data_IF_660282698706
#
_entry.id   IF_660282698706
#
_cell.length_a   1.000
_cell.length_b   1.000
_cell.length_c   1.000
_cell.angle_alpha   90.00
_cell.angle_beta   90.00
_cell.angle_gamma   90.00
#
_symmetry.space_group_name_H-M   'P 1'
#
loop_
_entity.id
_entity.type
_entity.pdbx_description
1 polymer ?
#
# COMPACT_ATOMS: atom_id res chain seq x y z
N UNK A 1 -0.89 -39.54 51.84
CA UNK A 1 -0.67 -39.62 50.87
C UNK A 1 -0.69 -37.89 50.23
N UNK A 2 0.73 -38.14 49.53
CA UNK A 2 1.14 -36.83 49.58
C UNK A 2 0.73 -36.65 47.85
N UNK A 3 0.23 -36.30 47.23
CA UNK A 3 0.20 -35.52 46.01
C UNK A 3 1.17 -34.73 45.24
N UNK A 4 2.29 -35.09 44.20
CA UNK A 4 3.64 -34.06 44.20
C UNK A 4 2.59 -33.73 42.77
N UNK A 5 2.36 -32.62 42.93
CA UNK A 5 1.76 -31.72 41.49
C UNK A 5 2.83 -31.79 40.72
N UNK A 6 3.24 -31.85 39.36
CA UNK A 6 4.33 -32.06 39.01
C UNK A 6 3.73 -30.66 37.73
N UNK A 7 4.51 -29.83 38.05
CA UNK A 7 4.22 -28.67 37.16
C UNK A 7 5.32 -28.82 35.85
N UNK A 8 4.51 -29.11 34.74
CA UNK A 8 5.33 -29.13 33.45
C UNK A 8 5.60 -27.80 33.08
N UNK A 9 7.04 -27.10 33.17
CA UNK A 9 7.26 -26.08 32.69
C UNK A 9 7.40 -26.45 30.98
N UNK A 10 6.48 -25.43 30.26
CA UNK A 10 6.59 -25.45 29.05
C UNK A 10 8.15 -24.56 28.16
N UNK A 11 8.97 -25.47 28.86
CA UNK A 11 10.06 -24.32 28.19
C UNK A 11 9.80 -23.91 26.81
N UNK A 12 10.00 -22.59 26.32
CA UNK A 12 9.89 -21.58 24.96
C UNK A 12 11.34 -22.54 24.19
N UNK A 13 10.75 -23.42 23.02
CA UNK A 13 11.71 -23.90 22.03
C UNK A 13 12.19 -22.70 21.33
N UNK A 14 13.83 -22.74 21.85
CA UNK A 14 14.60 -21.72 20.67
C UNK A 14 14.42 -21.88 19.42
N UNK A 15 13.86 -20.75 18.56
CA UNK A 15 13.64 -21.05 17.48
C UNK A 15 15.30 -21.39 16.46
N UNK A 16 15.43 -22.14 15.78
CA UNK A 16 16.27 -22.25 15.02
C UNK A 16 16.84 -21.30 14.36
N UNK A 17 18.66 -21.34 14.04
CA UNK A 17 19.12 -20.17 13.25
C UNK A 17 19.13 -20.60 12.11
N UNK A 18 18.56 -19.75 10.95
CA UNK A 18 17.82 -19.49 9.72
C UNK A 18 16.51 -19.82 9.38
N UNK A 19 16.14 -19.99 10.49
CA UNK A 19 14.03 -20.37 10.66
C UNK A 19 13.45 -18.87 10.18
N UNK A 20 13.06 -18.55 9.12
CA UNK A 20 12.36 -17.57 8.83
C UNK A 20 11.43 -17.60 8.40
N UNK A 21 10.21 -16.04 8.61
CA UNK A 21 9.09 -15.94 8.12
C UNK A 21 9.03 -15.15 7.46
N UNK A 22 7.95 -14.49 6.46
CA UNK A 22 7.78 -12.99 5.94
C UNK A 22 6.59 -13.00 7.05
N UNK A 23 6.81 -11.24 7.04
CA UNK A 23 6.20 -10.63 8.21
C UNK A 23 4.77 -10.49 7.31
N UNK A 24 3.45 -9.99 8.34
CA UNK A 24 2.26 -9.81 7.72
C UNK A 24 2.00 -8.55 7.16
N UNK A 25 3.24 -7.11 7.33
CA UNK A 25 3.44 -6.19 6.42
C UNK A 25 4.41 -5.57 6.31
N UNK A 26 4.97 -4.86 5.26
CA UNK A 26 6.16 -3.66 5.32
C UNK A 26 6.63 -3.97 6.83
N UNK A 27 8.18 -3.78 6.91
CA UNK A 27 8.98 -3.40 7.93
C UNK A 27 8.40 -4.02 9.35
N UNK A 28 7.90 -5.48 9.56
CA UNK A 28 7.23 -5.97 10.24
C UNK A 28 6.31 -5.08 10.90
N UNK A 29 5.22 -4.45 10.22
CA UNK A 29 4.31 -3.65 11.15
C UNK A 29 3.26 -4.15 11.47
N UNK A 30 2.34 -4.06 12.52
CA UNK A 30 1.46 -4.68 12.99
C UNK A 30 0.26 -4.67 11.89
N UNK A 31 0.16 -3.40 11.44
CA UNK A 31 -1.30 -3.37 10.85
C UNK A 31 -0.93 -2.74 9.25
N UNK A 32 -1.57 -1.73 8.88
CA UNK A 32 -1.77 -1.21 7.44
C UNK A 32 -2.55 -0.53 7.01
N UNK A 33 -2.47 0.68 6.42
CA UNK A 33 -3.51 1.32 6.35
C UNK A 33 -3.01 2.26 4.62
N UNK A 34 -4.10 2.70 4.02
CA UNK A 34 -4.41 3.39 2.77
C UNK A 34 -5.06 4.71 2.62
N UNK A 35 -4.34 5.29 2.19
CA UNK A 35 -5.54 6.67 2.20
C UNK A 35 -5.67 6.80 0.52
N UNK A 36 -6.86 7.30 0.41
CA UNK A 36 -7.38 6.90 -1.39
C UNK A 36 -8.00 8.56 -1.70
N UNK A 37 -7.30 9.18 -2.71
CA UNK A 37 -8.83 10.52 -2.95
C UNK A 37 -8.82 10.25 -4.74
N UNK A 38 -10.30 10.63 -4.55
CA UNK A 38 -11.22 10.55 -5.57
C UNK A 38 -11.79 11.56 -6.36
N UNK A 39 -11.61 11.87 -7.77
CA UNK A 39 -12.15 12.74 -8.62
C UNK A 39 -11.04 13.82 -8.95
N UNK A 40 -9.87 13.67 -8.85
CA UNK A 40 -9.12 14.56 -9.80
C UNK A 40 -9.12 15.94 -8.86
N UNK A 41 -9.84 16.28 -7.79
CA UNK A 41 -10.46 17.42 -7.71
C UNK A 41 -8.74 18.25 -7.15
N UNK A 42 -8.82 19.94 -7.51
CA UNK A 42 -7.51 20.71 -7.35
C UNK A 42 -7.02 20.56 -6.09
N UNK A 43 -7.67 20.43 -4.64
CA UNK A 43 -7.11 20.32 -3.45
C UNK A 43 -6.16 19.02 -3.24
N UNK A 44 -6.19 18.17 -4.21
CA UNK A 44 -5.49 17.02 -4.31
C UNK A 44 -4.05 17.33 -4.14
N UNK A 45 -3.38 18.55 -5.67
CA UNK A 45 -1.99 18.89 -6.13
C UNK A 45 -2.16 19.99 -4.98
N UNK A 46 -3.03 20.85 -4.54
CA UNK A 46 -2.52 21.95 -3.78
C UNK A 46 -2.05 21.70 -2.45
N UNK A 47 -3.11 20.20 -1.80
CA UNK A 47 -3.06 20.32 0.11
C UNK A 47 -2.40 19.52 -0.24
N UNK A 48 -3.54 17.79 -0.19
CA UNK A 48 -3.11 16.54 0.00
C UNK A 48 -2.10 16.10 -0.35
N UNK A 49 -1.35 15.94 -1.33
CA UNK A 49 -0.18 15.25 -1.99
C UNK A 49 0.74 16.48 -1.18
N UNK A 50 0.85 17.65 -1.32
CA UNK A 50 2.29 18.39 -0.75
C UNK A 50 2.40 17.88 0.75
N UNK A 51 0.89 17.46 1.81
CA UNK A 51 0.73 17.28 3.36
C UNK A 51 1.13 15.93 3.70
N UNK A 52 0.62 14.87 2.56
CA UNK A 52 1.23 13.60 2.58
C UNK A 52 2.91 13.35 2.50
N UNK A 53 3.56 14.69 1.51
CA UNK A 53 4.94 13.97 1.02
C UNK A 53 5.80 14.65 1.96
N UNK A 54 5.18 16.36 2.99
CA UNK A 54 5.76 16.58 4.67
C UNK A 54 5.90 15.78 5.28
N UNK A 55 5.31 14.16 5.47
CA UNK A 55 5.36 13.52 6.32
C UNK A 55 5.89 11.80 5.37
N UNK A 56 6.46 12.07 4.66
CA UNK A 56 6.72 11.04 3.99
C UNK A 56 5.65 9.29 3.91
N UNK A 57 3.91 10.38 3.78
CA UNK A 57 3.04 9.28 3.79
C UNK A 57 2.83 9.48 2.26
N UNK A 58 2.01 7.67 1.42
CA UNK A 58 2.40 7.76 0.54
C UNK A 58 -0.02 7.08 0.32
N UNK A 59 -0.08 7.64 -0.85
CA UNK A 59 -1.55 7.65 -1.18
C UNK A 59 -1.91 7.06 -2.29
N UNK A 60 -3.11 6.90 -2.84
CA UNK A 60 -3.70 6.76 -4.56
C UNK A 60 -4.61 7.80 -4.42
N UNK A 61 -4.53 7.97 -5.74
CA UNK A 61 -5.09 9.33 -5.96
C UNK A 61 -5.99 8.86 -7.78
N UNK A 62 -7.12 8.51 -7.67
CA UNK A 62 -8.16 7.92 -8.60
C UNK A 62 -8.63 9.60 -9.18
N UNK A 63 -7.43 9.26 -10.79
CA UNK A 63 -7.66 10.53 -11.55
C UNK A 63 -8.56 10.26 -12.54
N UNK A 64 -9.06 11.49 -13.54
CA UNK A 64 -10.29 11.44 -14.78
C UNK A 64 -9.57 12.55 -15.47
N UNK A 65 -8.73 11.75 -16.60
CA UNK A 65 -7.82 12.82 -17.73
C UNK A 65 -8.72 13.35 -18.53
N UNK A 66 -10.39 12.84 -18.66
CA UNK A 66 -10.91 13.89 -19.91
C UNK A 66 -12.22 14.76 -18.68
N UNK A 67 -11.98 14.92 -17.40
CA UNK A 67 -12.62 15.86 -16.52
C UNK A 67 -12.49 17.33 -16.60
N UNK A 68 -12.89 18.24 -16.57
CA UNK A 68 -13.06 19.72 -16.75
C UNK A 68 -11.80 20.16 -15.90
N UNK A 69 -12.31 20.00 -14.66
CA UNK A 69 -11.08 20.51 -14.15
C UNK A 69 -9.77 19.60 -13.75
N UNK A 70 -9.28 18.66 -13.95
CA UNK A 70 -7.96 17.66 -14.73
C UNK A 70 -7.46 18.60 -15.30
N UNK A 71 -8.26 18.71 -16.54
CA UNK A 71 -7.65 19.70 -17.99
C UNK A 71 -7.21 20.76 -17.81
N UNK A 72 -7.86 21.63 -16.75
CA UNK A 72 -7.35 22.77 -16.63
C UNK A 72 -5.58 22.80 -15.85
N UNK A 73 -5.49 21.79 -14.85
CA UNK A 73 -4.43 21.29 -14.30
C UNK A 73 -3.72 20.29 -15.07
N UNK A 74 -3.47 19.51 -16.24
CA UNK A 74 -3.26 18.60 -17.11
C UNK A 74 -1.63 18.96 -16.12
N UNK A 75 -0.69 20.06 -16.52
CA UNK A 75 0.52 19.66 -16.48
C UNK A 75 1.16 19.53 -14.97
N UNK A 76 0.42 19.99 -14.14
CA UNK A 76 0.24 19.34 -12.89
C UNK A 76 0.18 18.31 -12.01
N UNK A 77 -1.21 17.38 -12.43
CA UNK A 77 -1.25 16.36 -13.05
C UNK A 77 0.13 15.59 -13.02
N UNK A 78 0.55 15.82 -14.85
CA UNK A 78 1.32 14.89 -15.17
C UNK A 78 2.75 15.16 -14.86
N UNK A 79 2.95 16.18 -14.55
CA UNK A 79 4.83 16.45 -13.73
C UNK A 79 4.75 16.55 -12.34
N UNK A 80 3.86 17.17 -11.64
CA UNK A 80 4.24 17.01 -10.02
C UNK A 80 3.60 15.86 -9.17
N UNK A 81 2.31 15.98 -9.17
CA UNK A 81 1.84 15.02 -7.52
C UNK A 81 2.24 13.34 -7.63
N UNK A 82 2.83 12.74 -8.97
CA UNK A 82 3.21 11.78 -8.76
C UNK A 82 4.93 11.41 -7.84
N UNK A 83 5.34 12.86 -8.62
CA UNK A 83 6.98 12.82 -8.23
C UNK A 83 6.90 13.35 -6.69
N UNK A 84 5.92 13.37 -5.92
CA UNK A 84 5.70 13.93 -4.57
C UNK A 84 5.80 12.23 -3.62
N UNK A 85 5.72 11.68 -4.77
CA UNK A 85 5.64 9.79 -3.74
C UNK A 85 4.46 9.48 -3.81
N UNK A 86 3.17 10.02 -4.40
CA UNK A 86 1.84 9.50 -4.69
C UNK A 86 1.54 8.35 -6.01
N UNK A 87 0.46 7.89 -5.72
CA UNK A 87 0.17 6.71 -6.85
C UNK A 87 -0.95 7.13 -7.39
N UNK A 88 -1.45 7.33 -8.57
CA UNK A 88 -2.36 7.02 -9.42
C UNK A 88 -3.13 6.13 -9.48
N UNK A 89 -4.58 6.13 -9.49
CA UNK A 89 -5.78 5.13 -10.45
C UNK A 89 -6.26 5.71 -11.09
N UNK A 90 -7.13 4.56 -11.77
CA UNK A 90 -8.13 5.05 -12.63
C UNK A 90 -9.33 4.87 -11.83
N UNK A 91 -10.42 6.09 -11.90
CA UNK A 91 -11.23 6.82 -12.02
C UNK A 91 -12.47 6.87 -13.10
N UNK A 92 -11.85 6.35 -14.39
CA UNK A 92 -12.95 6.37 -15.59
C UNK A 92 -12.04 7.87 -16.11
N UNK A 93 -11.95 8.10 -17.71
CA UNK A 93 -11.89 9.08 -18.36
C UNK A 93 -12.80 10.64 -17.13
N UNK A 94 -13.81 10.64 -17.69
CA UNK A 94 -15.03 11.43 -17.16
C UNK A 94 -15.82 11.51 -16.12
N UNK A 95 -15.45 10.44 -15.00
CA UNK A 95 -16.65 10.16 -13.85
C UNK A 95 -17.61 10.11 -14.26
N UNK A 96 -18.05 8.73 -15.09
CA UNK A 96 -18.92 8.81 -15.71
C UNK A 96 -19.36 6.96 -15.57
N UNK A 97 -20.41 6.28 -15.72
CA UNK A 97 -20.52 5.38 -15.90
C UNK A 97 -20.64 4.92 -17.17
N UNK A 98 -20.63 3.49 -17.65
CA UNK A 98 -20.03 3.49 -18.67
C UNK A 98 -21.26 2.35 -19.66
N UNK A 99 -21.60 2.76 -20.17
CA UNK A 99 -22.72 2.48 -20.90
C UNK A 99 -22.81 0.77 -21.69
N UNK A 100 -21.97 0.24 -21.94
CA UNK A 100 -21.84 -1.04 -22.20
C UNK A 100 -19.78 -1.56 -21.89
N UNK A 101 -19.78 -2.88 -22.47
CA UNK A 101 -18.64 -3.24 -22.36
C UNK A 101 -17.30 -2.97 -23.35
N UNK A 102 -18.22 -2.55 -24.41
CA UNK A 102 -17.09 -1.92 -25.35
C UNK A 102 -16.68 -0.53 -25.07
N UNK A 103 -17.38 0.26 -24.47
CA UNK A 103 -17.57 1.81 -23.36
C UNK A 103 -16.26 1.52 -22.80
N UNK A 104 -16.57 0.48 -21.55
CA UNK A 104 -15.65 0.16 -20.74
C UNK A 104 -14.42 -0.17 -20.84
N UNK A 105 -14.60 -1.56 -21.87
CA UNK A 105 -12.79 -1.23 -22.45
C UNK A 105 -12.11 0.28 -22.83
N UNK A 106 -12.65 1.08 -23.56
CA UNK A 106 -12.27 1.71 -24.61
C UNK A 106 -11.81 2.84 -23.21
N UNK A 107 -12.47 3.43 -22.08
CA UNK A 107 -12.66 4.22 -21.47
C UNK A 107 -11.49 4.06 -19.94
N UNK A 108 -11.37 2.29 -19.83
CA UNK A 108 -10.66 1.84 -18.98
C UNK A 108 -9.13 1.72 -19.52
N UNK A 109 -8.62 1.59 -20.80
CA UNK A 109 -7.70 1.52 -21.42
C UNK A 109 -7.24 2.44 -21.47
N UNK A 110 -7.79 3.58 -22.06
CA UNK A 110 -7.29 4.92 -22.00
C UNK A 110 -6.65 5.47 -21.00
N UNK A 111 -7.24 5.91 -20.04
CA UNK A 111 -7.13 6.08 -18.67
C UNK A 111 -6.22 5.31 -17.96
N UNK A 112 -6.25 4.03 -18.08
CA UNK A 112 -4.96 3.40 -17.72
C UNK A 112 -3.54 3.50 -18.53
N UNK A 113 -3.41 3.78 -20.24
CA UNK A 113 -2.55 4.04 -20.47
C UNK A 113 -1.58 5.28 -20.27
N UNK A 114 -3.03 6.21 -20.10
CA UNK A 114 -2.60 7.61 -19.74
C UNK A 114 -1.90 8.00 -18.21
N UNK A 115 -2.24 7.17 -17.30
CA UNK A 115 -1.49 7.04 -16.64
C UNK A 115 0.27 6.40 -16.27
N UNK A 116 0.18 5.04 -16.85
CA UNK A 116 1.18 4.53 -17.45
C UNK A 116 1.94 5.42 -17.90
N UNK A 117 2.23 6.12 -19.13
CA UNK A 117 2.67 6.93 -19.44
C UNK A 117 2.94 8.84 -18.96
N UNK A 118 2.32 9.16 -17.73
CA UNK A 118 2.92 9.98 -17.20
C UNK A 118 3.53 9.28 -16.06
N UNK A 119 3.52 8.54 -15.15
CA UNK A 119 4.20 8.03 -13.93
C UNK A 119 5.42 6.93 -14.58
N UNK A 120 6.30 7.05 -14.87
CA UNK A 120 7.37 6.47 -14.88
C UNK A 120 7.20 5.25 -14.06
N UNK A 121 7.72 3.42 -15.00
CA UNK A 121 7.36 2.53 -14.36
C UNK A 121 7.36 1.41 -15.77
N UNK A 122 6.84 -0.24 -15.22
CA UNK A 122 6.91 -1.30 -16.20
C UNK A 122 5.71 -0.74 -16.94
N UNK A 123 5.77 -1.31 -18.08
CA UNK A 123 4.41 -0.39 -19.33
C UNK A 123 3.29 -1.14 -18.82
N UNK A 124 3.28 -2.56 -18.56
CA UNK A 124 2.05 -3.42 -17.85
C UNK A 124 1.49 -3.31 -17.23
N UNK A 125 2.05 -2.52 -15.83
CA UNK A 125 2.07 -2.63 -13.97
C UNK A 125 0.77 -2.14 -13.85
N UNK A 126 0.51 -3.18 -12.97
CA UNK A 126 -1.03 -3.42 -11.88
C UNK A 126 -1.27 -1.60 -11.73
N UNK A 127 -2.72 -1.21 -12.41
CA UNK A 127 -3.03 0.20 -11.63
C UNK A 127 -4.31 0.22 -10.81
N UNK A 128 -4.97 0.27 -9.69
CA UNK A 128 -5.49 0.59 -8.85
C UNK A 128 -7.02 1.06 -9.62
N UNK A 129 -8.00 0.98 -9.67
CA UNK A 129 -9.34 1.03 -10.53
C UNK A 129 -9.87 1.39 -8.77
N UNK A 130 -10.91 2.56 -8.89
CA UNK A 130 -12.04 2.88 -8.36
C UNK A 130 -13.43 3.52 -9.27
N UNK A 131 -14.71 2.56 -9.00
CA UNK A 131 -15.57 2.44 -9.93
C UNK A 131 -16.20 4.44 -9.44
N UNK A 132 -16.62 5.27 -10.16
CA UNK A 132 -17.64 6.41 -9.69
C UNK A 132 -18.90 6.01 -9.24
N UNK A 133 -18.84 7.09 -8.30
CA UNK A 133 -20.08 7.24 -7.68
C UNK A 133 -20.64 7.93 -8.68
N UNK A 134 -22.23 7.14 -9.60
CA UNK A 134 -22.90 7.49 -10.14
C UNK A 134 -24.25 6.96 -10.01
N UNK A 135 -25.31 6.74 -10.37
CA UNK A 135 -26.38 6.75 -10.54
C UNK A 135 -26.52 4.99 -10.88
N UNK A 136 -27.04 4.13 -10.86
CA UNK A 136 -26.62 2.43 -10.81
C UNK A 136 -27.22 2.85 -12.77
N UNK A 137 -27.85 3.26 -12.99
CA UNK A 137 -28.60 3.29 -14.20
C UNK A 137 -27.04 3.70 -15.74
N UNK A 138 -26.66 4.60 -14.93
CA UNK A 138 -25.50 4.62 -15.57
C UNK A 138 -24.24 4.06 -15.68
N UNK A 139 -24.28 2.48 -14.86
CA UNK A 139 -23.26 1.48 -15.62
C UNK A 139 -24.32 0.54 -16.28
N UNK A 140 -24.41 0.74 -17.52
CA UNK A 140 -24.92 -0.39 -18.77
C UNK A 140 -23.82 -1.73 -18.59
N UNK A 141 -23.17 -2.11 -17.78
CA UNK A 141 -22.51 -2.93 -17.96
C UNK A 141 -22.72 -3.84 -16.44
N UNK A 142 -22.36 -5.26 -16.65
CA UNK A 142 -22.32 -5.97 -15.92
C UNK A 142 -21.36 -6.29 -14.31
N UNK A 143 -21.11 -6.81 -13.53
CA UNK A 143 -20.13 -7.05 -12.33
C UNK A 143 -19.11 -8.07 -13.28
N UNK A 144 -19.35 -8.75 -13.82
CA UNK A 144 -18.74 -9.86 -14.68
C UNK A 144 -17.56 -9.17 -16.03
N UNK A 145 -18.73 -8.33 -16.87
CA UNK A 145 -18.29 -7.34 -18.04
C UNK A 145 -17.12 -6.07 -16.84
N UNK A 146 -17.10 -5.72 -16.13
CA UNK A 146 -16.91 -4.83 -15.31
C UNK A 146 -15.07 -5.76 -15.11
N UNK A 147 -15.07 -6.51 -14.81
CA UNK A 147 -14.12 -7.46 -14.31
C UNK A 147 -13.00 -7.88 -15.43
N UNK A 148 -13.76 -8.41 -16.50
CA UNK A 148 -13.14 -8.20 -17.55
C UNK A 148 -12.23 -7.49 -17.85
N UNK A 149 -12.94 -6.22 -18.36
CA UNK A 149 -12.57 -5.18 -18.78
C UNK A 149 -11.49 -4.19 -17.86
N UNK A 150 -11.29 -4.70 -16.43
CA UNK A 150 -10.00 -4.16 -15.96
C UNK A 150 -8.80 -5.47 -15.71
N UNK A 151 -9.51 -6.64 -15.93
CA UNK A 151 -8.50 -7.82 -16.35
C UNK A 151 -7.51 -7.62 -17.58
N UNK A 152 -8.21 -7.31 -18.53
CA UNK A 152 -7.63 -6.67 -19.55
C UNK A 152 -7.14 -5.75 -20.06
N UNK A 153 -6.82 -4.93 -19.00
CA UNK A 153 -5.69 -3.50 -18.50
C UNK A 153 -5.04 -3.69 -17.17
N UNK A 154 -4.86 -4.71 -16.50
CA UNK A 154 -4.39 -5.44 -15.03
C UNK A 154 -4.27 -3.92 -14.15
N UNK A 155 -6.10 -3.64 -14.44
CA UNK A 155 -5.96 -3.10 -13.90
C UNK A 155 -7.06 -3.77 -12.33
N UNK A 156 -6.74 -3.39 -10.86
CA UNK A 156 -7.57 -4.06 -9.66
C UNK A 156 -8.30 -2.91 -8.62
N UNK A 157 -8.94 -3.41 -8.64
CA UNK A 157 -10.54 -3.01 -8.37
C UNK A 157 -10.03 -2.70 -6.82
N UNK A 158 -10.51 -1.52 -6.02
CA UNK A 158 -10.13 -1.26 -4.83
C UNK A 158 -11.22 -1.46 -3.89
N UNK A 159 -10.82 -1.69 -2.48
CA UNK A 159 -12.05 -1.75 -1.87
C UNK A 159 -13.25 -0.51 -1.67
N UNK A 160 -14.48 -0.94 -0.87
CA UNK A 160 -15.41 0.02 -1.12
C UNK A 160 -15.62 1.18 -0.46
N UNK A 161 -16.45 2.09 -1.17
CA UNK A 161 -16.66 3.56 -0.26
C UNK A 161 -17.28 3.63 0.64
N UNK A 162 -18.22 2.43 0.96
CA UNK A 162 -19.19 2.02 2.35
C UNK A 162 -18.24 2.34 3.37
N UNK A 163 -18.75 3.16 4.16
CA UNK A 163 -18.53 2.67 5.49
C UNK A 163 -16.86 3.23 5.85
N UNK A 164 -16.11 3.77 4.73
CA UNK A 164 -15.33 4.34 4.40
C UNK A 164 -14.68 5.61 4.38
N UNK A 165 -15.75 6.83 4.25
CA UNK A 165 -16.05 7.77 3.20
C UNK A 165 -15.71 8.86 4.31
N UNK A 166 -14.60 10.37 4.35
CA UNK A 166 -14.33 11.46 4.83
C UNK A 166 -15.37 12.19 4.77
N UNK A 167 -15.89 12.72 5.85
CA UNK A 167 -17.13 14.25 5.66
C UNK A 167 -18.30 13.38 5.36
N UNK A 168 -18.77 12.04 4.37
CA UNK A 168 -19.81 11.12 4.39
C UNK A 168 -20.30 10.05 5.79
N UNK A 169 -19.12 8.97 5.56
CA UNK A 169 -19.29 8.28 7.11
C UNK A 169 -18.70 8.75 8.07
N UNK A 170 -17.77 9.35 7.74
CA UNK A 170 -17.04 9.95 8.87
C UNK A 170 -16.78 11.07 9.16
N UNK A 171 -17.19 12.12 10.18
CA UNK A 171 -17.09 13.76 10.65
C UNK A 171 -15.86 14.00 11.79
N UNK A 172 -14.84 13.14 12.43
CA UNK A 172 -14.25 13.67 13.08
C UNK A 172 -13.06 12.98 13.19
N UNK A 173 -11.80 13.58 13.68
CA UNK A 173 -10.45 13.06 13.70
C UNK A 173 -10.57 12.11 14.46
N UNK A 174 -11.53 11.64 15.43
CA UNK A 174 -11.09 10.56 16.35
C UNK A 174 -11.80 9.39 15.77
N UNK A 175 -12.97 9.23 14.96
CA UNK A 175 -13.31 8.75 14.16
C UNK A 175 -12.02 7.78 12.96
N UNK A 176 -11.84 9.02 12.10
CA UNK A 176 -10.95 8.56 11.33
C UNK A 176 -9.59 7.93 11.77
N UNK A 177 -8.92 8.53 12.35
CA UNK A 177 -7.94 7.91 13.21
C UNK A 177 -7.87 6.53 13.63
N UNK A 178 -9.09 6.20 14.51
CA UNK A 178 -9.66 4.84 14.53
C UNK A 178 -9.65 3.48 13.83
N UNK A 179 -10.18 4.18 12.42
CA UNK A 179 -9.91 3.42 11.70
C UNK A 179 -8.13 2.73 11.52
N UNK A 180 -7.21 3.68 11.61
CA UNK A 180 -5.69 3.12 11.87
C UNK A 180 -5.78 2.39 13.22
N UNK A 181 -6.18 2.81 14.17
CA UNK A 181 -6.31 2.01 15.44
C UNK A 181 -7.11 0.68 15.14
N UNK A 182 -8.07 0.07 14.71
CA UNK A 182 -8.75 -1.04 14.34
C UNK A 182 -7.70 -1.69 12.90
N UNK A 183 -6.92 -1.32 12.34
CA UNK A 183 -5.62 -1.95 11.43
C UNK A 183 -4.56 -2.60 12.50
N UNK A 184 -4.22 -1.85 13.38
CA UNK A 184 -3.20 -2.49 14.69
C UNK A 184 -3.89 -3.39 15.57
N UNK A 185 -5.20 -3.08 15.83
CA UNK A 185 -5.64 -4.13 17.03
C UNK A 185 -5.88 -5.38 15.92
N UNK A 186 -6.36 -5.30 14.70
CA UNK A 186 -6.44 -6.75 14.42
C UNK A 186 -4.84 -7.33 13.77
N UNK A 187 -4.20 -6.65 13.56
CA UNK A 187 -2.98 -6.48 12.77
C UNK A 187 -3.90 -6.60 11.44
N UNK A 188 -4.27 -6.33 10.75
CA UNK A 188 -5.35 -6.52 9.71
C UNK A 188 -4.95 -4.79 8.69
N UNK A 189 -5.05 -4.57 7.75
CA UNK A 189 -5.48 -3.51 6.27
C UNK A 189 -6.53 -2.90 6.92
N UNK A 190 -6.86 -1.92 6.84
CA UNK A 190 -8.00 -0.71 6.68
C UNK A 190 -7.45 0.41 6.07
N UNK A 191 -8.64 1.30 5.33
CA UNK A 191 -8.44 2.31 4.62
C UNK A 191 -9.21 3.56 5.12
N UNK A 192 -9.30 5.03 4.39
CA UNK A 192 -10.41 5.98 4.63
C UNK A 192 -9.70 6.70 2.99
N UNK A 193 -11.11 6.97 2.42
CA UNK A 193 -11.63 7.23 0.96
C UNK A 193 -12.17 8.95 1.24
N UNK A 194 -11.21 10.08 0.76
CA UNK A 194 -11.13 11.24 1.02
C UNK A 194 -12.00 11.78 -0.84
N UNK A 195 -12.73 12.78 -0.82
CA UNK A 195 -12.72 13.29 -2.11
C UNK A 195 -11.91 14.34 -1.83
N UNK A 196 -12.43 16.09 -1.42
CA UNK A 196 -12.07 17.38 -1.44
C UNK A 196 -11.21 17.30 0.06
N UNK A 197 -10.07 18.15 0.03
CA UNK A 197 -9.73 18.46 1.37
C UNK A 197 -9.79 20.31 1.16
N UNK A 198 -10.28 20.62 2.27
CA UNK A 198 -10.53 22.27 2.16
C UNK A 198 -8.93 22.67 1.80
N UNK A 199 -9.60 23.98 0.25
CA UNK A 199 -8.37 25.19 0.30
C UNK A 199 -8.56 26.52 1.33
N UNK A 200 -7.60 26.79 2.33
CA UNK A 200 -7.72 27.89 2.79
C UNK A 200 -6.62 29.21 2.25
N UNK A 201 -5.33 28.54 1.23
CA UNK A 201 -4.75 29.36 0.28
C UNK A 201 -3.61 28.83 -0.59
N UNK A 202 -4.03 28.93 -1.93
CA UNK A 202 -4.78 30.14 -2.25
C UNK A 202 -6.52 29.77 -2.11
N UNK A 203 -7.11 31.03 -1.49
CA UNK A 203 -8.67 31.02 -1.31
C UNK A 203 -9.30 30.92 -2.64
N UNK A 204 -9.95 30.15 -2.88
CA UNK A 204 -10.99 29.68 -4.33
C UNK A 204 -12.30 30.44 -4.06
N UNK A 205 -13.23 30.99 -4.99
CA UNK A 205 -14.53 30.99 -4.46
C UNK A 205 -15.60 30.12 -4.41
N UNK A 206 -15.00 28.90 -4.45
CA UNK A 206 -15.49 27.41 -4.05
C UNK A 206 -14.52 26.40 -3.54
N UNK A 207 -15.06 25.61 -3.07
CA UNK A 207 -14.62 24.29 -2.11
C UNK A 207 -14.70 22.72 -3.20
N UNK A 208 -14.10 22.20 -3.25
CA UNK A 208 -14.65 20.88 -3.64
C UNK A 208 -15.26 19.87 -3.19
N UNK A 209 -15.93 19.25 -3.62
CA UNK A 209 -16.92 17.92 -2.86
C UNK A 209 -16.99 17.69 -1.82
N UNK A 210 -17.09 17.35 -1.20
CA UNK A 210 -16.87 16.70 0.82
C UNK A 210 -15.18 17.63 1.01
N UNK A 211 -15.29 18.81 1.09
CA UNK A 211 -13.92 19.19 1.14
C UNK A 211 -13.27 19.15 2.85
N UNK A 212 -12.96 17.90 2.98
CA UNK A 212 -12.54 17.54 4.58
C UNK A 212 -11.36 18.99 4.87
N UNK A 213 -12.06 19.23 6.33
CA UNK A 213 -11.15 20.59 6.91
C UNK A 213 -10.00 20.11 7.42
N UNK A 214 -9.01 21.25 7.15
CA UNK A 214 -7.53 20.99 7.11
C UNK A 214 -7.62 20.50 8.91
N UNK A 215 -8.34 21.55 9.69
CA UNK A 215 -8.33 21.14 11.13
C UNK A 215 -8.49 19.65 11.58
N UNK A 216 -9.06 19.04 10.41
CA UNK A 216 -9.03 17.53 10.90
C UNK A 216 -8.27 16.35 10.48
N UNK A 217 -8.01 16.98 8.70
CA UNK A 217 -6.75 16.18 7.95
C UNK A 217 -5.40 16.60 7.93
N UNK A 218 -4.54 17.88 8.79
CA UNK A 218 -3.76 17.85 8.70
C UNK A 218 -3.50 16.68 10.00
N UNK A 219 -3.86 17.23 11.43
CA UNK A 219 -3.72 16.41 12.34
C UNK A 219 -3.94 14.66 12.25
N UNK A 220 -4.86 13.95 11.08
CA UNK A 220 -4.89 12.93 10.58
C UNK A 220 -3.87 12.14 10.31
N UNK A 221 -3.06 13.57 9.48
CA UNK A 221 -1.55 12.54 8.65
C UNK A 221 -0.70 12.76 9.80
N UNK A 222 -1.06 13.43 10.84
CA UNK A 222 0.00 13.47 11.89
C UNK A 222 0.39 12.35 12.85
N UNK A 223 -1.18 11.44 12.83
CA UNK A 223 -1.20 10.73 13.64
C UNK A 223 -0.95 9.45 13.41
N UNK A 224 -1.17 9.09 11.70
CA UNK A 224 -1.02 8.27 10.89
C UNK A 224 0.86 8.29 10.73
N UNK A 225 1.66 9.33 10.67
CA UNK A 225 2.89 9.64 10.92
C UNK A 225 3.56 8.72 11.87
N UNK A 226 2.76 9.20 13.07
CA UNK A 226 3.13 9.43 14.60
C UNK A 226 3.10 7.17 14.83
N UNK A 227 2.31 6.75 14.07
CA UNK A 227 1.93 5.33 14.23
C UNK A 227 3.16 4.48 13.41
N UNK A 228 3.29 5.15 12.09
CA UNK A 228 4.83 4.53 11.18
C UNK A 228 6.09 4.73 11.98
N UNK A 229 5.81 6.04 12.44
CA UNK A 229 7.48 6.06 13.58
C UNK A 229 7.62 5.10 14.51
N UNK A 230 6.52 4.52 15.19
CA UNK A 230 6.24 3.92 16.38
C UNK A 230 6.54 2.02 15.88
N UNK A 231 6.88 1.96 14.11
CA UNK A 231 6.83 0.71 13.70
C UNK A 231 5.15 -0.37 13.33
N UNK A 232 4.07 0.49 14.09
CA UNK A 232 2.95 0.08 14.47
C UNK A 232 2.02 -0.02 13.07
N UNK A 233 2.50 0.73 11.79
CA UNK A 233 1.39 0.46 11.10
C UNK A 233 2.69 1.28 9.65
N UNK A 234 1.89 0.30 8.62
CA UNK A 234 2.26 0.35 7.30
C UNK A 234 1.56 1.18 6.59
N UNK A 235 1.52 2.65 6.20
CA UNK A 235 0.74 3.91 5.29
C UNK A 235 1.10 3.64 3.99
N UNK A 236 0.61 3.05 2.89
CA UNK A 236 0.56 2.43 1.48
C UNK A 236 -0.16 2.89 0.79
N UNK A 237 0.01 2.79 -0.57
CA UNK A 237 -0.99 2.85 -1.49
C UNK A 237 -1.70 1.39 -2.22
N UNK A 238 -2.94 1.52 -2.64
CA UNK A 238 -3.54 0.26 -3.41
C UNK A 238 -3.16 -0.62 -3.68
N UNK A 239 -2.00 -0.25 -4.71
CA UNK A 239 -1.30 -1.75 -5.59
C UNK A 239 -0.10 -1.61 -4.73
N UNK A 240 0.23 -1.43 -4.21
CA UNK A 240 1.99 -1.63 -2.74
C UNK A 240 0.91 -2.50 -1.83
N UNK A 241 -0.31 -2.49 -1.56
CA UNK A 241 -0.25 -3.62 -0.59
C UNK A 241 -1.62 -4.64 -0.93
N UNK A 242 -1.75 -4.55 -2.58
CA UNK A 242 -2.49 -5.64 -3.04
C UNK A 242 -1.11 -6.49 -3.27
N UNK A 243 -0.08 -6.06 -3.79
CA UNK A 243 1.20 -6.48 -4.43
C UNK A 243 1.57 -7.70 -3.23
N UNK A 244 1.87 -6.93 -1.72
CA UNK A 244 2.45 -7.24 -0.81
C UNK A 244 1.20 -8.30 -0.26
N UNK A 245 0.28 -8.14 -0.18
CA UNK A 245 -0.53 -9.72 0.11
C UNK A 245 -1.01 -10.65 -0.75
N UNK A 246 -0.79 -10.79 -2.20
CA UNK A 246 -0.71 -11.74 -3.13
C UNK A 246 0.63 -12.38 -3.25
N UNK A 247 1.31 -11.57 -3.36
CA UNK A 247 3.26 -11.99 -3.07
C UNK A 247 3.60 -13.08 -2.00
N UNK A 248 2.62 -12.07 -0.60
CA UNK A 248 2.98 -12.99 0.92
C UNK A 248 2.29 -14.09 0.65
N UNK A 249 0.91 -14.06 0.50
CA UNK A 249 -0.07 -15.58 0.85
C UNK A 249 0.84 -16.82 -0.18
N UNK A 250 0.99 -16.83 -1.22
CA UNK A 250 1.92 -17.85 -2.20
C UNK A 250 3.76 -17.64 -1.69
N UNK A 251 4.07 -17.24 -0.49
CA UNK A 251 5.61 -17.31 -0.60
C UNK A 251 5.89 -17.84 0.41
N UNK A 252 7.43 -18.59 -0.17
CA UNK A 252 8.15 -19.75 0.52
C UNK A 252 9.71 -19.58 0.45
N UNK A 253 10.06 -19.89 1.81
CA UNK A 253 11.45 -19.29 1.90
C UNK A 253 11.67 -20.67 2.35
N UNK A 254 12.92 -20.98 1.25
CA UNK A 254 13.95 -22.52 1.66
C UNK A 254 15.23 -21.67 2.51
N UNK A 255 15.47 -22.71 3.34
CA UNK A 255 16.56 -22.63 4.40
C UNK A 255 17.68 -23.28 3.58
N UNK A 256 18.56 -22.15 2.55
CA UNK A 256 20.02 -23.48 1.84
C UNK A 256 21.00 -24.05 2.77
N UNK A 257 21.19 -22.91 3.51
CA UNK A 257 22.08 -23.18 4.56
C UNK A 257 22.23 -22.44 5.74
N UNK A 258 22.56 -23.01 7.24
CA UNK A 258 22.27 -21.80 8.20
C UNK A 258 23.93 -22.87 9.28
N UNK A 259 24.83 -22.02 9.62
CA UNK A 259 25.51 -22.02 10.65
C UNK A 259 26.20 -20.40 10.92
N UNK A 260 27.09 -20.51 12.22
CA UNK A 260 27.89 -19.55 12.59
C UNK A 260 28.45 -18.63 12.05
N UNK A 261 28.74 -18.55 10.61
CA UNK A 261 29.37 -17.29 9.45
C UNK A 261 27.99 -17.10 8.70
N UNK A 262 27.25 -17.47 8.26
CA UNK A 262 26.17 -17.42 7.36
C UNK A 262 25.19 -18.34 7.36
N UNK A 263 24.47 -17.71 7.28
CA UNK A 263 22.50 -17.56 6.66
C UNK A 263 22.46 -17.94 5.54
N UNK A 264 21.63 -18.20 4.22
CA UNK A 264 21.53 -18.90 2.91
C UNK A 264 19.94 -18.82 2.83
N UNK A 265 19.45 -17.98 2.18
CA UNK A 265 17.99 -18.42 1.45
C UNK A 265 17.30 -18.30 0.47
N UNK A 266 16.44 -18.71 -0.08
CA UNK A 266 15.83 -18.35 -1.40
C UNK A 266 14.29 -18.37 -1.01
N UNK A 267 13.89 -17.03 -1.47
CA UNK A 267 12.46 -16.73 -1.41
C UNK A 267 11.78 -17.01 -2.94
N UNK A 268 10.72 -17.24 -3.03
CA UNK A 268 9.88 -17.80 -4.19
C UNK A 268 8.27 -17.59 -3.70
N UNK A 269 7.94 -16.70 -4.73
CA UNK A 269 5.83 -16.95 -4.51
C UNK A 269 5.30 -17.60 -5.82
N UNK A 270 3.94 -17.63 -6.20
CA UNK A 270 3.80 -18.24 -7.33
C UNK A 270 2.91 -16.81 -7.96
N UNK A 271 2.74 -15.50 -8.10
CA UNK A 271 2.59 -14.90 -8.67
C UNK A 271 3.43 -14.51 -9.62
N UNK A 272 2.67 -13.77 -11.23
CA UNK A 272 3.33 -13.43 -11.92
C UNK A 272 4.44 -12.09 -11.90
N UNK A 273 5.89 -12.88 -11.73
CA UNK A 273 6.53 -11.83 -11.62
C UNK A 273 7.17 -10.53 -12.75
N UNK A 274 6.15 -10.51 -13.31
CA UNK A 274 6.05 -9.06 -14.37
C UNK A 274 5.24 -8.22 -13.57
N UNK A 275 4.11 -8.13 -13.49
CA UNK A 275 3.05 -7.57 -12.61
C UNK A 275 3.47 -8.02 -10.58
N UNK A 276 3.92 -8.79 -10.27
CA UNK A 276 4.00 -9.22 -8.55
C UNK A 276 6.01 -8.68 -8.49
N UNK A 277 6.69 -7.87 -7.89
CA UNK A 277 7.84 -7.76 -7.66
C UNK A 277 8.00 -6.68 -6.64
N UNK A 278 7.04 -6.64 -5.76
CA UNK A 278 7.15 -5.74 -4.40
C UNK A 278 8.06 -6.67 -3.71
N UNK A 279 9.04 -6.12 -2.88
CA UNK A 279 10.08 -6.26 -1.62
C UNK A 279 9.03 -7.54 -0.70
N UNK A 280 9.68 -7.86 -0.10
CA UNK A 280 8.45 -8.88 1.39
C UNK A 280 9.96 -8.53 2.03
N UNK A 281 9.10 -8.61 3.80
CA UNK A 281 9.68 -8.03 4.65
C UNK A 281 9.94 -9.63 5.16
N UNK A 282 11.44 -10.25 5.51
CA UNK A 282 11.84 -11.13 5.93
C UNK A 282 12.23 -11.04 7.27
N UNK A 283 11.82 -11.73 8.16
CA UNK A 283 12.49 -11.93 9.77
C UNK A 283 12.89 -13.13 9.82
N UNK A 284 14.34 -12.93 10.15
CA UNK A 284 15.20 -14.64 10.39
C UNK A 284 15.79 -14.45 11.64
N UNK A 285 15.66 -15.84 11.90
CA UNK A 285 16.76 -16.27 13.48
C UNK A 285 18.19 -15.84 12.84
N UNK A 286 18.77 -14.98 13.97
CA UNK A 286 20.40 -14.98 12.93
C UNK A 286 21.12 -15.79 14.40
N UNK A 287 22.53 -16.52 14.07
CA UNK A 287 23.30 -16.66 15.30
C UNK A 287 23.65 -15.55 16.31
N UNK A 288 23.65 -16.49 17.55
CA UNK A 288 23.74 -15.47 19.02
C UNK A 288 25.21 -14.30 18.84
N UNK A 289 25.07 -13.04 18.96
CA UNK A 289 25.99 -12.11 19.08
C UNK A 289 26.15 -11.63 17.98
N UNK A 290 24.94 -11.66 16.49
CA UNK A 290 25.11 -10.87 15.64
C UNK A 290 24.15 -9.61 15.69
N UNK A 291 25.31 -8.50 15.89
CA UNK A 291 24.61 -7.38 16.73
C UNK A 291 23.76 -6.65 15.29
N UNK A 292 24.11 -7.06 14.11
CA UNK A 292 24.27 -6.00 13.03
C UNK A 292 24.41 -7.45 11.85
N UNK A 293 24.27 -6.95 11.09
CA UNK A 293 23.58 -7.74 9.55
C UNK A 293 23.84 -7.47 8.02
N UNK A 294 24.97 -7.82 7.63
CA UNK A 294 24.72 -7.60 6.18
C UNK A 294 23.64 -8.64 5.64
N UNK A 295 23.19 -8.14 5.11
CA UNK A 295 22.05 -8.98 3.64
C UNK A 295 22.29 -8.77 2.75
N UNK A 296 22.70 -9.65 1.91
CA UNK A 296 22.99 -9.59 0.39
C UNK A 296 21.98 -10.20 -0.92
N UNK A 297 21.63 -9.46 -1.69
CA UNK A 297 20.80 -10.85 -2.94
C UNK A 297 20.94 -9.68 -4.00
N UNK A 298 21.90 -10.61 -5.05
CA UNK A 298 21.85 -10.34 -6.12
C UNK A 298 23.58 -9.08 -5.63
N UNK A 299 22.64 -7.76 -6.56
CA UNK A 299 23.61 -6.94 -6.65
C UNK A 299 22.93 -5.68 -5.65
N UNK A 300 22.01 -6.27 -4.83
CA UNK A 300 21.44 -5.50 -3.23
C UNK A 300 22.11 -5.59 -2.13
N UNK A 301 22.28 -4.59 -1.37
CA UNK A 301 23.20 -4.83 -0.02
C UNK A 301 22.37 -4.03 0.89
N UNK A 302 22.12 -4.94 2.16
CA UNK A 302 21.54 -3.46 2.96
C UNK A 302 22.03 -3.97 4.92
N UNK A 303 21.92 -3.61 5.58
CA UNK A 303 22.55 -3.50 6.78
C UNK A 303 21.79 -3.35 7.73
N UNK A 304 20.89 -4.66 8.68
CA UNK A 304 20.15 -4.42 9.59
C UNK A 304 20.78 -4.34 10.94
N UNK A 305 20.52 -4.00 12.39
CA UNK A 305 20.08 -4.15 13.19
C UNK A 305 19.79 -5.65 14.01
N UNK A 306 19.92 -6.11 15.14
CA UNK A 306 19.17 -7.15 15.29
C UNK A 306 18.67 -6.79 16.50
N UNK A 307 17.15 -7.54 16.47
CA UNK A 307 16.39 -7.26 17.91
C UNK A 307 15.91 -8.73 18.43
N UNK A 308 15.83 -9.09 19.59
CA UNK A 308 15.89 -10.57 20.28
C UNK A 308 16.65 -11.55 19.23
N UNK A 309 17.31 -11.42 18.44
CA UNK A 309 18.52 -12.43 17.94
C UNK A 309 17.73 -12.22 16.65
N UNK A 310 17.18 -11.82 16.10
CA UNK A 310 16.32 -11.60 14.54
C UNK A 310 16.90 -10.38 13.69
N UNK A 311 16.80 -10.23 12.84
CA UNK A 311 17.25 -9.69 11.21
C UNK A 311 16.23 -9.55 10.83
N UNK A 312 15.53 -8.22 10.73
CA UNK A 312 14.35 -7.80 9.90
C UNK A 312 14.79 -6.98 8.60
N UNK A 313 14.13 -7.21 7.55
CA UNK A 313 15.09 -6.83 6.18
C UNK A 313 14.20 -6.99 5.13
N UNK A 314 14.42 -6.73 4.11
CA UNK A 314 13.78 -6.60 2.69
C UNK A 314 14.45 -7.32 1.28
N UNK A 315 13.21 -8.50 1.06
CA UNK A 315 14.35 -9.23 0.19
C UNK A 315 13.00 -9.26 -1.20
N UNK A 316 13.13 -9.89 -2.38
CA UNK A 316 12.79 -9.81 -3.19
C UNK A 316 12.46 -11.55 -4.03
N UNK A 317 11.29 -11.84 -4.19
CA UNK A 317 11.02 -13.29 -4.65
C UNK A 317 12.19 -13.33 -5.96
N UNK A 318 12.76 -14.62 -5.92
CA UNK A 318 13.47 -14.89 -7.43
C UNK A 318 14.81 -16.00 -7.47
N UNK A 319 15.14 -15.77 -8.40
CA UNK A 319 16.59 -17.07 -8.54
C UNK A 319 17.50 -16.74 -7.12
N UNK A 320 17.84 -15.36 -7.41
CA UNK A 320 18.82 -14.83 -6.32
C UNK A 320 18.72 -15.48 -5.31
N UNK A 321 19.46 -16.12 -4.12
CA UNK A 321 20.14 -16.31 -2.95
C UNK A 321 20.07 -15.07 -2.03
N UNK A 322 19.26 -15.38 -0.71
CA UNK A 322 19.65 -13.85 0.13
C UNK A 322 20.55 -14.66 1.18
N UNK A 323 21.42 -13.43 1.34
CA UNK A 323 22.63 -14.34 2.27
C UNK A 323 23.20 -13.15 3.09
N UNK A 324 23.13 -13.90 4.26
CA UNK A 324 23.01 -12.85 5.58
C UNK A 324 24.61 -13.19 6.45
N UNK A 325 24.99 -12.47 6.99
CA UNK A 325 26.42 -12.17 7.71
C UNK A 325 26.55 -11.40 8.78
N UNK A 326 27.27 -11.45 9.84
CA UNK A 326 27.62 -10.91 10.49
C UNK A 326 28.41 -9.20 10.07
N UNK A 327 28.15 -8.35 10.38
CA UNK A 327 28.57 -6.95 9.87
C UNK A 327 28.46 -6.43 11.13
N UNK A 328 30.13 -5.91 10.86
CA UNK A 328 31.00 -4.93 11.87
C UNK A 328 30.23 -3.95 12.32
#
# INVERSE_FOLDING_TARGET
>A
MRILALLLALQPVLAATGETTVARWQNDATGAFMLMFDDSWPSHFQVAAPELHKRGLTATFYINPGKGEYKVFEETWRNEVWQLGQVYGVHTMDHKGLADLAAARADLAQCAQLIREMVPGAPDRLISYARPGVPAEAWGISDEEEALALAENNLIDRPPFADHGAVYHFQTLEQMIGLADAAIEAGDLNYLIVHGVERIEPAWNYQDFWALDQDIFVPLLDGLAERVAAGDLWVTDHISAHQYQVERDSARVDLLAADGQEVRLRLSHEADPALYDLPLTLVTEVPAGWARVSVRQGEAEQTVETADGRATYSARAGADEIVLRAAD
#
